data_IF_502044841645
#
_entry.id   IF_502044841645
#
_cell.length_a   1.000
_cell.length_b   1.000
_cell.length_c   1.000
_cell.angle_alpha   90.00
_cell.angle_beta   90.00
_cell.angle_gamma   90.00
#
_symmetry.space_group_name_H-M   'P 1'
#
loop_
_entity.id
_entity.type
_entity.pdbx_description
1 polymer ?
#
# COMPACT_ATOMS: atom_id res chain seq x y z
N UNK A 1 -13.08 -0.79 13.92
CA UNK A 1 -11.95 -2.22 13.37
C UNK A 1 -12.24 -2.37 11.82
N UNK A 2 -10.76 -2.46 11.57
CA UNK A 2 -10.13 -2.16 10.34
C UNK A 2 -11.39 -3.27 9.47
N UNK A 3 -12.40 -3.66 8.44
CA UNK A 3 -12.49 -4.65 7.74
C UNK A 3 -12.33 -5.27 6.91
N UNK A 4 -11.60 -6.39 6.57
CA UNK A 4 -11.07 -6.82 5.39
C UNK A 4 -11.59 -7.25 4.32
N UNK A 5 -12.76 -6.39 3.85
CA UNK A 5 -13.66 -7.34 2.34
C UNK A 5 -12.46 -7.10 1.33
N UNK A 6 -11.70 -8.38 1.58
CA UNK A 6 -10.85 -8.48 0.20
C UNK A 6 -11.69 -9.72 -0.55
N UNK A 7 -11.83 -9.46 -1.86
CA UNK A 7 -12.68 -10.09 -3.20
C UNK A 7 -11.22 -10.89 -3.33
N UNK A 8 -11.65 -12.07 -4.15
CA UNK A 8 -10.80 -12.97 -4.56
C UNK A 8 -10.21 -12.59 -5.57
N UNK A 9 -8.39 -12.91 -5.64
CA UNK A 9 -7.16 -12.04 -6.39
C UNK A 9 -7.59 -12.26 -8.32
N UNK A 10 -8.16 -13.40 -8.73
CA UNK A 10 -8.62 -13.53 -9.93
C UNK A 10 -9.43 -12.81 -10.49
N UNK A 11 -10.43 -12.08 -9.49
CA UNK A 11 -12.01 -10.79 -9.94
C UNK A 11 -10.97 -9.61 -10.22
N UNK A 12 -9.65 -9.28 -9.49
CA UNK A 12 -8.89 -8.42 -9.50
C UNK A 12 -7.82 -7.93 -10.06
N UNK A 13 -7.37 -8.95 -10.99
CA UNK A 13 -6.09 -8.71 -11.47
C UNK A 13 -5.61 -8.33 -12.57
N UNK A 14 -6.87 -7.59 -13.43
CA UNK A 14 -6.78 -6.61 -14.68
C UNK A 14 -7.02 -4.99 -13.83
N UNK A 15 -7.44 -4.92 -12.79
CA UNK A 15 -8.01 -3.73 -12.22
C UNK A 15 -6.83 -3.37 -11.18
N UNK A 16 -6.05 -4.38 -10.56
CA UNK A 16 -4.78 -3.96 -9.70
C UNK A 16 -3.33 -3.68 -11.22
N UNK A 17 -3.29 -4.04 -12.08
CA UNK A 17 -2.57 -3.70 -12.72
C UNK A 17 -2.85 -2.28 -13.46
N UNK A 18 -3.90 -2.24 -13.87
CA UNK A 18 -4.65 -0.94 -14.31
C UNK A 18 -4.61 0.53 -12.95
N UNK A 19 -4.65 0.15 -11.81
CA UNK A 19 -4.24 0.73 -10.74
C UNK A 19 -2.60 1.12 -10.53
N UNK A 20 -1.98 0.15 -10.47
CA UNK A 20 -0.61 0.38 -10.49
C UNK A 20 0.20 1.30 -11.70
N UNK A 21 -0.62 1.07 -12.99
CA UNK A 21 -0.54 1.87 -13.94
C UNK A 21 -1.04 3.37 -13.90
N UNK A 22 -1.63 3.62 -12.97
CA UNK A 22 -2.04 4.89 -12.85
C UNK A 22 -3.65 5.45 -13.68
N UNK A 23 -4.29 4.39 -14.48
CA UNK A 23 -5.59 4.23 -15.28
C UNK A 23 -6.61 4.50 -14.35
N UNK A 24 -7.01 3.61 -13.32
CA UNK A 24 -7.47 3.42 -11.99
C UNK A 24 -6.75 4.22 -10.89
N UNK A 25 -7.22 4.89 -10.13
CA UNK A 25 -6.84 6.08 -9.06
C UNK A 25 -6.94 4.88 -7.78
N UNK A 26 -5.72 4.76 -7.02
CA UNK A 26 -5.39 4.19 -5.67
C UNK A 26 -6.69 4.43 -4.97
N UNK A 27 -7.16 3.64 -4.19
CA UNK A 27 -7.92 3.84 -2.72
C UNK A 27 -7.32 4.70 -2.13
N UNK A 28 -5.84 4.34 -1.51
CA UNK A 28 -5.11 5.19 -0.26
C UNK A 28 -3.65 5.04 -1.01
N UNK A 29 -2.87 6.32 -0.93
CA UNK A 29 -1.71 6.47 -0.96
C UNK A 29 -0.99 7.09 0.46
N UNK A 30 -0.05 5.73 0.97
CA UNK A 30 0.33 7.04 2.38
C UNK A 30 2.11 7.28 1.34
N UNK A 31 2.58 8.83 1.32
CA UNK A 31 3.52 9.37 0.79
C UNK A 31 4.91 9.98 2.17
N UNK A 32 6.14 9.55 1.68
CA UNK A 32 6.61 10.10 1.96
C UNK A 32 7.51 9.53 3.21
N UNK A 33 6.84 8.20 2.89
CA UNK A 33 7.49 7.19 4.41
C UNK A 33 8.79 6.67 3.52
N UNK A 34 9.51 6.44 4.89
CA UNK A 34 11.05 5.12 5.07
C UNK A 34 10.20 3.79 5.27
N UNK A 35 10.47 3.22 3.81
CA UNK A 35 9.92 1.53 4.07
C UNK A 35 10.96 0.96 3.86
N UNK A 36 10.65 0.42 5.52
CA UNK A 36 11.40 -0.98 6.13
C UNK A 36 11.55 -1.80 4.63
N UNK A 37 12.41 -1.90 4.23
CA UNK A 37 12.78 -3.29 3.38
C UNK A 37 12.97 -4.63 3.45
N UNK A 38 12.43 -5.23 4.57
CA UNK A 38 12.86 -6.83 5.40
C UNK A 38 13.29 -7.56 4.57
N UNK A 39 13.29 -7.67 3.00
CA UNK A 39 13.87 -8.62 2.26
C UNK A 39 15.55 -8.05 1.58
N UNK A 40 15.93 -7.18 1.46
CA UNK A 40 17.05 -6.34 1.32
C UNK A 40 17.62 -5.78 2.67
N UNK A 41 17.16 -5.62 4.09
CA UNK A 41 17.35 -4.80 4.97
C UNK A 41 17.79 -3.16 4.81
N UNK A 42 17.35 -2.20 3.78
CA UNK A 42 17.46 -0.97 3.34
C UNK A 42 16.39 -0.11 3.57
N UNK A 43 16.54 0.87 3.73
CA UNK A 43 15.44 1.92 4.44
C UNK A 43 15.44 2.79 3.06
N UNK A 44 14.11 2.52 2.37
CA UNK A 44 13.84 3.81 1.12
C UNK A 44 13.20 4.34 1.48
N UNK A 45 12.89 5.82 1.38
CA UNK A 45 12.09 6.66 1.40
C UNK A 45 11.34 6.26 0.01
N UNK A 46 9.95 6.30 0.24
CA UNK A 46 9.38 5.58 -1.10
C UNK A 46 7.75 6.20 -0.43
N UNK A 47 6.71 5.86 -1.60
CA UNK A 47 5.22 6.20 -1.59
C UNK A 47 4.63 5.11 -1.70
N UNK A 48 3.54 4.00 -1.01
CA UNK A 48 3.07 3.14 -0.83
C UNK A 48 1.45 3.47 -1.63
N UNK A 49 1.19 2.49 -2.90
CA UNK A 49 -0.47 3.25 -3.17
C UNK A 49 -0.71 1.62 -2.85
N UNK A 50 -2.70 1.82 -2.57
CA UNK A 50 -2.94 0.68 -2.24
C UNK A 50 -4.70 0.69 -3.16
N UNK A 51 -5.35 -0.69 -3.36
CA UNK A 51 -6.22 -0.62 -4.44
C UNK A 51 -6.86 -2.00 -4.13
N UNK A 52 -8.00 -1.87 -3.45
CA UNK A 52 -8.98 -3.57 -3.00
C UNK A 52 -8.05 -3.84 -1.72
N UNK A 53 -7.33 -2.90 -1.03
CA UNK A 53 -6.73 -3.94 0.23
C UNK A 53 -5.24 -4.36 -0.04
N UNK A 54 -4.87 -4.08 -1.29
CA UNK A 54 -3.42 -5.12 -1.97
C UNK A 54 -2.93 -3.69 -2.25
N UNK A 55 -1.07 -3.64 -1.92
CA UNK A 55 -0.28 -2.69 -2.68
C UNK A 55 0.04 -3.07 -3.79
N UNK A 56 -0.49 -1.96 -5.03
CA UNK A 56 -0.29 -2.13 -6.23
C UNK A 56 1.28 -1.48 -6.40
N UNK A 57 1.71 -0.24 -5.61
CA UNK A 57 2.97 0.49 -6.06
C UNK A 57 3.69 0.85 -4.57
N UNK A 58 5.33 0.53 -5.03
CA UNK A 58 6.36 0.98 -4.05
C UNK A 58 6.88 2.09 -4.67
N UNK A 59 7.17 3.47 -4.74
CA UNK A 59 7.99 3.85 -5.26
C UNK A 59 7.14 5.30 -5.19
N UNK A 60 7.30 6.19 -6.35
CA UNK A 60 6.51 7.69 -6.73
C UNK A 60 5.40 7.24 -7.17
N UNK A 61 4.56 7.88 -6.57
CA UNK A 61 2.72 7.05 -6.74
C UNK A 61 1.96 8.42 -7.31
N UNK A 62 2.32 9.45 -7.24
CA UNK A 62 2.04 10.59 -7.96
C UNK A 62 0.65 10.41 -9.18
N UNK A 63 1.20 9.31 -9.97
CA UNK A 63 0.00 9.50 -11.08
C UNK A 63 -1.19 8.24 -10.75
N UNK A 64 -0.86 7.62 -9.29
CA UNK A 64 -2.01 6.81 -8.89
C UNK A 64 -3.04 7.70 -7.78
N UNK A 65 -2.73 8.84 -7.94
CA UNK A 65 -3.57 9.99 -6.87
C UNK A 65 -5.04 10.28 -7.78
N UNK A 66 -5.93 10.23 -7.49
CA UNK A 66 -7.17 10.82 -7.96
C UNK A 66 -7.96 11.76 -6.82
N UNK A 67 -9.04 12.52 -6.79
CA UNK A 67 -9.60 13.31 -5.96
C UNK A 67 -10.25 12.17 -5.41
N UNK A 68 -10.56 11.21 -5.31
CA UNK A 68 -11.49 10.18 -3.90
C UNK A 68 -9.92 9.35 -3.66
N UNK A 69 -8.95 9.72 -3.78
CA UNK A 69 -7.85 8.89 -3.45
C UNK A 69 -7.27 9.20 -2.02
N UNK A 70 -7.22 8.58 -0.94
CA UNK A 70 -7.24 9.16 0.42
C UNK A 70 -5.43 9.23 0.36
N UNK A 71 -4.82 10.09 1.05
CA UNK A 71 -4.03 10.58 1.67
C UNK A 71 -3.55 10.43 2.88
N UNK A 72 -2.26 9.50 2.91
CA UNK A 72 -1.95 9.79 4.48
C UNK A 72 -0.23 10.12 4.64
N UNK A 73 0.08 11.34 4.82
CA UNK A 73 1.54 11.86 5.16
C UNK A 73 1.97 10.75 5.90
N UNK A 74 3.06 10.52 5.92
CA UNK A 74 4.20 9.66 6.89
C UNK A 74 5.72 9.92 6.39
N UNK A 75 5.90 11.41 6.16
CA UNK A 75 7.16 11.91 6.14
C UNK A 75 7.65 11.93 7.48
N UNK A 76 9.16 11.47 7.91
CA UNK A 76 9.53 10.80 8.90
C UNK A 76 9.67 9.80 9.64
N UNK A 77 8.34 8.88 9.12
CA UNK A 77 8.09 7.75 9.94
C UNK A 77 8.67 6.86 8.79
N UNK A 78 8.56 5.67 9.89
CA UNK A 78 8.94 4.44 9.22
C UNK A 78 7.76 3.49 8.85
N UNK A 79 7.95 2.99 7.58
CA UNK A 79 6.59 1.94 7.33
C UNK A 79 6.79 0.46 7.21
N UNK A 80 6.40 -0.29 8.00
CA UNK A 80 6.73 -1.56 8.31
C UNK A 80 5.76 -2.43 7.98
N UNK A 81 6.21 -4.17 7.25
CA UNK A 81 4.75 -4.66 7.20
C UNK A 81 4.07 -4.83 8.73
N UNK A 82 2.90 -5.03 8.57
CA UNK A 82 2.44 -5.50 9.92
C UNK A 82 2.95 -6.48 10.48
N UNK A 83 3.08 -6.23 12.26
CA UNK A 83 3.47 -7.55 13.02
C UNK A 83 2.65 -8.56 12.79
N UNK A 84 2.91 -9.89 12.81
CA UNK A 84 2.73 -10.85 12.74
C UNK A 84 3.32 -11.57 14.10
N UNK A 85 2.00 -12.15 15.16
CA UNK A 85 2.32 -13.15 16.04
C UNK A 85 1.84 -14.19 15.64
N UNK A 86 3.18 -15.26 16.04
CA UNK A 86 3.11 -16.53 15.75
C UNK A 86 2.33 -17.29 17.08
N UNK A 87 2.16 -17.08 18.42
CA UNK A 87 1.98 -17.52 19.27
C UNK A 87 1.31 -16.66 20.55
N UNK A 88 0.02 -16.60 20.86
CA UNK A 88 -0.59 -15.56 21.63
C UNK A 88 -1.54 -17.01 22.41
N UNK A 89 -1.75 -16.54 23.80
CA UNK A 89 -2.88 -16.36 24.25
C UNK A 89 -3.90 -15.55 25.36
N UNK A 90 -5.29 -14.94 24.48
CA UNK A 90 -5.65 -13.65 24.66
C UNK A 90 -6.62 -13.96 25.71
#
# INVERSE_FOLDING_TARGET
MYKIKRRPLSELTTKLAAAAQGKIKADTVIKGGKVVNVFTAEITTADVAIYSGRIVLVGQADHTIGPDTRIIDASGFYLVPGLLDGHIHV
#
